data_IF_445727914553
#
_entry.id   IF_445727914553
#
_cell.length_a   1.000
_cell.length_b   1.000
_cell.length_c   1.000
_cell.angle_alpha   90.00
_cell.angle_beta   90.00
_cell.angle_gamma   90.00
#
_symmetry.space_group_name_H-M   'P 1'
#
loop_
_entity.id
_entity.type
_entity.pdbx_description
1 polymer ?
#
# COMPACT_ATOMS: atom_id res chain seq x y z
N UNK A 1 10.97 4.79 -15.47
CA UNK A 1 10.25 4.02 -15.71
C UNK A 1 10.35 3.05 -13.83
N UNK A 2 9.26 3.30 -13.10
CA UNK A 2 8.91 2.39 -11.72
C UNK A 2 7.74 2.23 -11.84
N UNK A 3 7.41 0.92 -12.33
CA UNK A 3 6.19 0.16 -12.75
C UNK A 3 6.23 -0.75 -11.48
N UNK A 4 5.94 -0.44 -9.98
CA UNK A 4 6.05 -1.60 -9.21
C UNK A 4 5.10 -2.50 -9.65
N UNK A 5 5.45 -4.04 -9.60
CA UNK A 5 4.26 -5.14 -10.23
C UNK A 5 3.06 -4.71 -9.57
N UNK A 6 2.08 -4.46 -10.41
CA UNK A 6 0.57 -4.73 -9.82
C UNK A 6 0.76 -6.23 -9.73
N UNK A 7 0.94 -7.26 -9.18
CA UNK A 7 0.39 -8.51 -9.41
C UNK A 7 -1.21 -8.54 -9.45
N UNK A 8 -1.30 -9.02 -11.14
CA UNK A 8 -2.77 -9.21 -11.85
C UNK A 8 -3.51 -9.50 -10.56
N UNK A 9 -4.21 -9.10 -9.80
CA UNK A 9 -5.08 -10.16 -9.25
C UNK A 9 -6.38 -10.56 -10.21
N UNK A 10 -6.06 -12.24 -10.13
CA UNK A 10 -6.87 -12.85 -10.82
C UNK A 10 -8.09 -12.68 -9.93
N UNK A 11 -8.74 -12.18 -10.79
CA UNK A 11 -10.81 -12.09 -10.12
C UNK A 11 -11.07 -13.39 -10.22
N UNK A 12 -11.05 -13.66 -8.83
CA UNK A 12 -12.28 -15.01 -8.67
C UNK A 12 -13.62 -14.53 -9.47
N UNK A 13 -14.40 -15.39 -10.23
CA UNK A 13 -15.68 -14.86 -10.57
C UNK A 13 -16.37 -15.22 -9.73
N UNK A 14 -16.64 -14.13 -8.67
CA UNK A 14 -17.95 -14.28 -7.77
C UNK A 14 -18.74 -14.29 -9.07
N UNK A 15 -19.63 -15.60 -9.28
CA UNK A 15 -20.97 -16.51 -10.01
C UNK A 15 -21.53 -15.24 -9.19
N UNK A 16 -22.43 -14.61 -10.12
CA UNK A 16 -23.44 -14.07 -9.23
C UNK A 16 -24.35 -15.08 -8.54
N UNK A 17 -24.18 -15.16 -7.40
CA UNK A 17 -25.13 -15.76 -6.98
C UNK A 17 -26.63 -14.82 -7.13
N UNK A 18 -27.20 -15.80 -8.16
CA UNK A 18 -28.87 -15.43 -8.97
C UNK A 18 -29.71 -16.11 -7.19
N UNK A 19 -29.16 -15.46 -6.42
CA UNK A 19 -30.03 -16.13 -4.78
C UNK A 19 -30.49 -14.58 -4.36
N UNK A 20 -32.15 -14.56 -4.20
CA UNK A 20 -32.72 -13.49 -3.81
C UNK A 20 -32.36 -12.95 -2.48
N UNK A 21 -30.80 -12.66 -2.39
CA UNK A 21 -30.66 -11.94 -0.96
C UNK A 21 -30.88 -10.41 -1.85
N UNK A 22 -31.51 -9.63 -0.90
CA UNK A 22 -31.91 -8.35 -1.30
C UNK A 22 -30.62 -7.39 -1.26
N UNK A 23 -30.37 -6.75 -1.94
CA UNK A 23 -29.33 -5.88 -2.23
C UNK A 23 -29.36 -4.86 -1.09
N UNK A 24 -28.14 -5.29 0.29
CA UNK A 24 -28.22 -4.35 1.08
C UNK A 24 -28.22 -2.87 0.94
N UNK A 25 -28.42 -2.23 0.08
CA UNK A 25 -28.04 -1.29 -0.44
C UNK A 25 -28.48 -0.34 -1.10
N UNK A 26 -29.58 -0.78 -1.85
CA UNK A 26 -31.01 0.12 -1.96
C UNK A 26 -30.80 0.61 -2.91
N UNK A 27 -30.56 0.33 -4.37
CA UNK A 27 -30.98 1.32 -5.71
C UNK A 27 -32.03 2.05 -5.28
N UNK A 28 -32.12 2.58 -4.61
CA UNK A 28 -33.49 4.25 -4.04
C UNK A 28 -32.82 5.40 -4.47
N UNK A 29 -32.91 6.12 -5.34
CA UNK A 29 -32.71 7.53 -5.13
C UNK A 29 -31.91 8.38 -4.10
N UNK A 30 -31.04 8.24 -4.00
CA UNK A 30 -29.96 8.75 -2.96
C UNK A 30 -30.82 9.95 -2.80
N UNK A 31 -30.90 10.65 -1.23
CA UNK A 31 -31.83 11.75 -1.25
C UNK A 31 -30.61 12.84 -1.05
N UNK A 32 -31.16 14.13 -2.10
CA UNK A 32 -29.79 14.87 -2.35
C UNK A 32 -28.90 15.54 -1.14
N UNK A 33 -29.34 15.13 0.04
CA UNK A 33 -28.38 15.48 1.42
C UNK A 33 -27.39 14.50 1.70
N UNK A 34 -27.94 13.39 1.44
CA UNK A 34 -26.80 12.51 1.42
C UNK A 34 -25.79 12.46 0.13
N UNK A 35 -26.33 12.68 -0.65
CA UNK A 35 -25.73 13.12 -2.32
C UNK A 35 -24.08 13.69 -1.67
N UNK A 36 -24.52 15.53 -1.38
CA UNK A 36 -23.53 16.38 -1.25
C UNK A 36 -22.62 15.82 0.09
N UNK A 37 -23.12 15.19 1.34
CA UNK A 37 -22.69 14.55 2.36
C UNK A 37 -21.16 13.70 1.76
N UNK A 38 -21.99 12.74 1.02
CA UNK A 38 -20.79 11.95 0.53
C UNK A 38 -20.10 12.16 -0.58
N UNK A 39 -20.15 13.08 -1.15
CA UNK A 39 -19.33 14.19 -2.05
C UNK A 39 -18.21 14.72 -1.07
N UNK A 40 -18.57 15.39 -0.41
CA UNK A 40 -17.88 15.76 0.65
C UNK A 40 -16.92 14.88 1.34
N UNK A 41 -17.60 13.92 1.73
CA UNK A 41 -16.93 12.46 2.47
C UNK A 41 -15.79 12.08 1.61
N UNK A 42 -16.00 11.95 0.59
CA UNK A 42 -15.02 11.64 -0.90
C UNK A 42 -14.33 12.39 -0.90
N UNK A 43 -14.48 13.86 -1.25
CA UNK A 43 -13.40 15.10 -1.57
C UNK A 43 -12.36 15.02 -0.44
N UNK A 44 -13.11 14.88 1.25
CA UNK A 44 -11.73 14.72 1.97
C UNK A 44 -11.08 13.40 2.58
N UNK A 45 -11.55 12.29 1.85
CA UNK A 45 -10.83 11.26 1.46
C UNK A 45 -9.52 12.08 0.99
N UNK A 46 -10.06 12.18 -0.69
CA UNK A 46 -9.19 12.04 -2.09
C UNK A 46 -8.07 13.25 -1.60
N UNK A 47 -8.31 14.36 -0.67
CA UNK A 47 -7.14 15.04 -0.30
C UNK A 47 -6.06 14.47 0.89
N UNK A 48 -6.48 13.42 1.64
CA UNK A 48 -5.39 12.62 1.96
C UNK A 48 -4.28 11.89 0.98
N UNK A 49 -4.51 11.74 0.16
CA UNK A 49 -3.75 11.03 -1.03
C UNK A 49 -2.60 11.87 -1.89
N UNK A 50 -1.59 11.90 -1.89
CA UNK A 50 -0.38 12.68 -2.60
C UNK A 50 -0.69 12.46 -4.44
N UNK A 51 0.44 13.61 -4.81
CA UNK A 51 -0.05 13.36 -6.18
C UNK A 51 0.50 12.10 -6.79
N UNK A 52 1.59 11.49 -6.23
CA UNK A 52 2.15 10.30 -7.04
C UNK A 52 0.97 8.88 -6.38
N UNK A 53 -0.65 9.42 -5.74
CA UNK A 53 -1.07 8.08 -4.82
C UNK A 53 -0.13 7.52 -4.06
N UNK A 54 0.65 8.31 -3.21
CA UNK A 54 1.29 7.74 -1.88
C UNK A 54 0.02 8.31 -0.54
N UNK A 55 0.24 7.68 -0.15
CA UNK A 55 -0.61 7.96 1.32
C UNK A 55 -0.27 7.22 2.43
N UNK A 56 -0.77 7.40 3.62
CA UNK A 56 -0.05 7.07 5.52
C UNK A 56 -0.69 7.30 6.60
N UNK A 57 -0.78 6.90 7.28
CA UNK A 57 -1.31 7.49 8.82
C UNK A 57 -0.74 8.60 9.83
N UNK A 58 -1.21 9.61 10.37
CA UNK A 58 -0.66 10.49 11.19
C UNK A 58 -1.55 11.18 11.90
N UNK A 59 -1.61 11.91 12.60
CA UNK A 59 -2.59 12.42 13.75
C UNK A 59 -3.25 13.71 13.37
N UNK A 60 -4.58 13.72 13.28
CA UNK A 60 -5.46 14.10 12.60
C UNK A 60 -5.61 14.38 11.33
N UNK A 61 -5.43 13.31 10.75
CA UNK A 61 -5.77 12.97 9.17
C UNK A 61 -6.92 13.41 8.71
N UNK A 62 -8.03 12.40 9.57
CA UNK A 62 -9.20 12.69 9.11
C UNK A 62 -10.33 13.76 9.94
N UNK A 63 -9.46 15.05 10.17
CA UNK A 63 -10.22 16.37 10.62
C UNK A 63 -11.51 16.42 10.59
N UNK A 64 -10.62 16.73 8.86
CA UNK A 64 -11.72 17.61 7.93
C UNK A 64 -13.19 16.64 7.83
N UNK A 65 -13.04 15.72 7.44
CA UNK A 65 -14.00 14.13 7.73
C UNK A 65 -15.19 14.12 8.43
N UNK A 66 -14.61 14.00 9.73
CA UNK A 66 -15.51 14.16 11.29
C UNK A 66 -16.05 15.71 11.32
N UNK A 67 -15.40 16.88 10.57
CA UNK A 67 -15.69 17.74 10.86
C UNK A 67 -17.41 17.73 9.93
N UNK A 68 -17.83 17.15 9.09
CA UNK A 68 -18.75 16.99 8.09
C UNK A 68 -20.02 16.78 9.13
N UNK A 69 -19.90 16.38 10.12
CA UNK A 69 -21.18 15.91 11.21
C UNK A 69 -21.41 14.67 11.12
N UNK A 70 -22.74 13.94 11.71
CA UNK A 70 -23.08 13.03 12.58
C UNK A 70 -23.43 12.08 11.08
N UNK A 71 -23.70 12.08 9.91
CA UNK A 71 -24.03 10.95 8.78
C UNK A 71 -22.63 10.70 8.78
N UNK A 72 -21.75 11.00 8.80
CA UNK A 72 -20.07 10.52 8.37
C UNK A 72 -20.23 9.03 8.43
N UNK A 73 -20.19 8.77 10.13
CA UNK A 73 -20.29 7.02 10.25
C UNK A 73 -20.56 6.18 9.35
N UNK A 74 -21.93 6.19 9.22
CA UNK A 74 -22.64 5.35 8.37
C UNK A 74 -22.05 5.46 6.69
N UNK A 75 -21.56 6.15 6.25
CA UNK A 75 -20.82 6.64 5.13
C UNK A 75 -19.25 6.27 4.82
N UNK A 76 -18.64 6.34 6.06
CA UNK A 76 -17.73 5.67 6.26
C UNK A 76 -17.93 4.02 5.97
N UNK A 77 -18.52 3.85 7.00
CA UNK A 77 -19.26 2.44 7.11
C UNK A 77 -19.65 1.65 5.48
N UNK A 78 -20.19 2.46 4.87
CA UNK A 78 -20.38 1.96 3.03
C UNK A 78 -19.13 1.94 2.32
N UNK A 79 -18.89 3.03 2.55
CA UNK A 79 -17.31 3.51 1.42
C UNK A 79 -16.30 2.27 2.06
N UNK A 80 -16.00 2.19 2.72
CA UNK A 80 -15.17 1.06 3.37
C UNK A 80 -15.64 -0.62 3.15
N UNK A 81 -16.98 -0.70 3.34
CA UNK A 81 -17.59 -2.55 3.16
C UNK A 81 -18.09 -2.48 1.85
N UNK A 82 -17.98 -1.55 1.02
CA UNK A 82 -18.57 -1.52 -0.73
C UNK A 82 -17.46 -2.46 -1.16
N UNK A 83 -17.93 -3.93 -1.95
CA UNK A 83 -17.32 -4.70 -2.72
C UNK A 83 -16.84 -4.15 -3.76
N UNK A 84 -15.31 -3.84 -4.14
CA UNK A 84 -14.51 -3.72 -4.88
C UNK A 84 -15.15 -3.65 -6.58
N UNK A 85 -15.62 -4.82 -6.57
CA UNK A 85 -16.37 -4.93 -8.35
C UNK A 85 -17.41 -3.77 -8.63
N UNK A 86 -18.18 -3.52 -7.39
CA UNK A 86 -19.24 -2.60 -7.76
C UNK A 86 -19.18 -1.50 -7.39
N UNK A 87 -17.63 -0.65 -6.46
CA UNK A 87 -17.35 0.44 -6.33
C UNK A 87 -17.29 1.77 -6.93
N UNK A 88 -17.00 1.62 -8.38
CA UNK A 88 -16.92 2.70 -9.16
C UNK A 88 -18.17 2.99 -9.97
N UNK A 89 -19.51 1.83 -9.37
CA UNK A 89 -20.90 2.52 -9.62
C UNK A 89 -21.45 2.71 -8.73
N UNK A 90 -20.87 2.45 -7.48
CA UNK A 90 -21.44 3.03 -6.16
C UNK A 90 -20.86 4.34 -5.68
N UNK A 91 -20.16 4.63 -6.40
CA UNK A 91 -18.76 5.83 -5.75
C UNK A 91 -18.61 6.84 -6.83
N UNK A 92 -19.16 8.39 -6.58
CA UNK A 92 -18.27 8.87 -7.62
C UNK A 92 -17.24 10.00 -7.50
N UNK A 93 -16.09 9.54 -7.44
CA UNK A 93 -15.00 10.31 -7.62
C UNK A 93 -14.96 10.34 -9.11
N UNK A 94 -14.04 12.17 -9.02
CA UNK A 94 -14.07 12.92 -10.41
C UNK A 94 -12.65 12.22 -10.81
N UNK A 95 -12.68 11.96 -12.01
CA UNK A 95 -11.86 11.82 -12.79
C UNK A 95 -10.56 12.66 -12.59
N UNK A 96 -9.77 12.26 -12.32
CA UNK A 96 -7.94 12.79 -12.18
C UNK A 96 -7.96 13.45 -13.49
N UNK A 97 -7.43 14.27 -14.19
CA UNK A 97 -7.10 14.71 -15.06
C UNK A 97 -5.77 13.94 -16.40
N UNK A 98 -5.78 13.09 -16.82
CA UNK A 98 -4.80 12.20 -17.57
C UNK A 98 -4.64 11.04 -16.59
N UNK A 99 -5.40 10.52 -15.14
CA UNK A 99 -5.35 9.10 -14.84
C UNK A 99 -5.90 7.80 -15.52
N UNK A 100 -5.17 6.93 -15.84
CA UNK A 100 -5.54 5.69 -16.07
C UNK A 100 -6.22 4.59 -15.81
N UNK A 101 -7.03 3.66 -16.08
CA UNK A 101 -7.85 2.63 -15.45
C UNK A 101 -6.70 2.04 -14.23
N UNK A 102 -5.39 1.63 -14.40
CA UNK A 102 -4.95 0.98 -13.72
C UNK A 102 -4.57 2.11 -12.06
N UNK A 103 -4.14 3.19 -12.66
CA UNK A 103 -3.89 4.57 -11.66
C UNK A 103 -5.69 4.28 -10.92
N UNK A 104 -6.83 4.59 -11.73
CA UNK A 104 -8.26 4.93 -11.04
C UNK A 104 -8.44 3.92 -10.23
N UNK A 105 -7.89 2.75 -10.35
CA UNK A 105 -8.31 1.53 -9.66
C UNK A 105 -7.13 1.30 -8.59
N UNK A 106 -6.07 1.51 -8.06
CA UNK A 106 -4.91 1.68 -7.00
C UNK A 106 -5.43 2.85 -6.36
N UNK A 107 -6.38 4.42 -6.94
CA UNK A 107 -6.63 5.31 -6.07
C UNK A 107 -8.52 4.63 -5.51
N UNK A 108 -8.64 4.68 -5.54
CA UNK A 108 -10.15 3.43 -5.45
C UNK A 108 -9.79 2.68 -4.23
N UNK A 109 -8.44 1.69 -3.51
CA UNK A 109 -8.53 0.76 -3.04
C UNK A 109 -7.56 1.81 -2.09
N UNK A 110 -7.50 3.10 -2.46
CA UNK A 110 -6.67 3.98 -0.71
C UNK A 110 -7.62 4.63 -0.59
N UNK A 111 -8.75 5.13 -1.32
CA UNK A 111 -9.87 5.66 -0.39
C UNK A 111 -10.86 4.37 0.00
N UNK A 112 -11.00 3.69 -0.27
CA UNK A 112 -11.15 2.90 0.86
C UNK A 112 -11.02 1.99 1.83
N UNK A 113 -9.48 2.14 2.02
CA UNK A 113 -8.59 2.12 3.07
C UNK A 113 -8.47 3.07 3.69
N UNK A 114 -8.45 3.94 3.48
CA UNK A 114 -9.17 5.88 4.15
C UNK A 114 -10.17 5.71 5.27
N UNK A 115 -11.65 5.48 3.98
CA UNK A 115 -12.70 4.82 5.12
C UNK A 115 -12.72 4.07 6.05
N UNK A 116 -11.70 2.95 5.83
CA UNK A 116 -11.98 2.77 7.01
C UNK A 116 -11.52 2.96 8.87
N UNK A 117 -10.20 3.64 7.81
CA UNK A 117 -9.26 4.29 8.93
C UNK A 117 -9.81 5.53 10.06
N UNK A 118 -10.42 6.16 8.71
CA UNK A 118 -11.41 7.26 9.47
C UNK A 118 -12.76 6.82 10.17
N UNK A 119 -12.80 6.15 9.56
CA UNK A 119 -14.10 5.20 11.14
C UNK A 119 -13.84 4.98 12.35
N UNK A 120 -12.93 3.99 12.06
CA UNK A 120 -12.23 4.32 13.42
C UNK A 120 -12.09 5.48 14.26
N UNK A 121 -11.41 6.62 13.92
CA UNK A 121 -11.22 8.11 14.87
C UNK A 121 -13.12 8.53 14.71
N UNK A 122 -14.09 8.02 14.18
CA UNK A 122 -15.40 8.48 14.60
C UNK A 122 -15.83 8.52 15.61
N UNK A 123 -15.50 7.71 16.35
CA UNK A 123 -15.46 6.67 17.36
C UNK A 123 -17.32 6.39 17.58
N UNK A 124 -18.12 6.35 16.87
CA UNK A 124 -19.50 6.03 16.77
C UNK A 124 -19.64 4.07 16.74
N UNK A 125 -20.20 4.40 17.75
CA UNK A 125 -20.41 2.66 18.26
C UNK A 125 -21.62 2.09 17.58
N UNK A 126 -22.13 2.74 17.28
CA UNK A 126 -23.60 2.45 16.22
C UNK A 126 -22.87 1.24 14.88
N UNK A 127 -21.92 1.75 14.41
CA UNK A 127 -20.94 0.74 12.89
C UNK A 127 -20.44 -0.40 13.60
N UNK A 128 -20.69 -0.35 15.21
CA UNK A 128 -19.77 -1.89 15.17
C UNK A 128 -20.16 -3.31 15.13
N UNK A 129 -21.74 -3.53 15.39
CA UNK A 129 -22.29 -4.56 14.34
C UNK A 129 -22.21 -5.13 13.09
N UNK A 130 -21.99 -3.84 12.39
CA UNK A 130 -21.67 -4.15 11.04
C UNK A 130 -20.90 -4.00 10.10
N UNK A 131 -19.51 -3.68 10.66
CA UNK A 131 -18.00 -3.93 10.97
C UNK A 131 -17.54 -5.32 11.17
N UNK A 132 -17.71 -5.70 12.44
CA UNK A 132 -17.99 -6.49 12.79
C UNK A 132 -17.98 -8.08 12.26
N UNK A 133 -19.66 -7.77 11.55
CA UNK A 133 -20.22 -8.59 10.56
C UNK A 133 -19.26 -9.04 9.01
N UNK A 134 -18.46 -7.66 8.40
CA UNK A 134 -17.72 -7.25 7.65
C UNK A 134 -16.53 -8.42 7.81
N UNK A 135 -16.09 -7.91 8.95
CA UNK A 135 -14.55 -8.65 9.40
C UNK A 135 -14.33 -10.34 9.51
N UNK A 136 -16.19 -10.77 9.75
CA UNK A 136 -16.04 -12.09 10.14
C UNK A 136 -16.36 -12.30 8.79
N UNK A 137 -17.21 -12.09 7.72
CA UNK A 137 -17.03 -12.83 6.44
C UNK A 137 -15.92 -12.41 5.75
N UNK A 138 -14.51 -11.66 5.71
CA UNK A 138 -13.85 -11.67 5.17
C UNK A 138 -12.68 -12.81 5.96
N UNK A 139 -12.90 -13.06 7.07
CA UNK A 139 -12.17 -13.94 7.44
C UNK A 139 -12.48 -15.47 7.59
N UNK A 140 -13.97 -15.92 7.10
CA UNK A 140 -14.37 -16.77 6.65
C UNK A 140 -13.97 -16.90 5.19
N UNK A 141 -13.78 -16.06 4.18
CA UNK A 141 -13.23 -16.03 2.79
C UNK A 141 -11.13 -16.02 2.97
N UNK A 142 -11.28 -16.02 4.38
CA UNK A 142 -9.69 -15.47 4.50
C UNK A 142 -9.38 -16.25 5.40
N UNK A 143 -9.09 -17.87 5.82
CA UNK A 143 -9.05 -18.63 6.82
C UNK A 143 -7.44 -18.31 7.55
N UNK A 144 -6.73 -18.20 6.75
CA UNK A 144 -5.67 -17.70 7.65
C UNK A 144 -4.97 -16.08 7.49
N UNK A 145 -4.94 -15.18 7.81
CA UNK A 145 -4.77 -13.75 7.42
C UNK A 145 -3.22 -13.47 7.14
N UNK A 146 -2.33 -14.39 7.42
CA UNK A 146 -1.20 -14.46 7.13
C UNK A 146 -1.04 -15.00 5.55
N UNK A 147 -1.89 -15.29 4.93
CA UNK A 147 -2.02 -16.10 3.77
C UNK A 147 -2.60 -14.72 3.26
N UNK A 148 -3.36 -13.88 3.66
CA UNK A 148 -3.90 -13.21 2.76
C UNK A 148 -2.73 -12.10 1.97
N UNK A 149 -2.95 -11.84 0.72
CA UNK A 149 -2.18 -11.27 -0.34
C UNK A 149 -3.31 -10.14 -0.51
N UNK A 150 -2.80 -8.82 -0.73
CA UNK A 150 -3.20 -7.98 -1.71
C UNK A 150 -4.71 -7.01 -1.05
N UNK A 151 -5.60 -6.60 -1.30
CA UNK A 151 -7.02 -6.01 -1.40
C UNK A 151 -7.49 -6.70 0.02
N UNK A 152 -7.63 -7.84 0.37
CA UNK A 152 -8.33 -8.56 1.24
C UNK A 152 -7.70 -8.43 3.19
N UNK A 153 -6.10 -8.51 2.28
CA UNK A 153 -5.10 -8.56 3.74
C UNK A 153 -5.45 -6.92 4.20
N UNK A 154 -5.83 -5.76 3.63
CA UNK A 154 -5.62 -4.39 3.74
C UNK A 154 -6.76 -4.01 4.77
N UNK A 155 -7.89 -5.08 3.98
CA UNK A 155 -9.29 -4.68 4.41
C UNK A 155 -9.64 -5.30 6.06
N UNK A 156 -8.98 -6.31 5.83
CA UNK A 156 -8.62 -7.30 7.35
C UNK A 156 -7.91 -6.40 8.33
N UNK A 157 -7.32 -5.90 8.41
CA UNK A 157 -5.92 -4.85 9.07
C UNK A 157 -6.72 -3.73 9.41
N UNK A 158 -7.14 -3.13 8.18
CA UNK A 158 -7.89 -1.55 8.31
C UNK A 158 -9.18 -2.06 9.51
N UNK A 159 -10.10 -2.93 9.32
CA UNK A 159 -11.30 -3.20 9.97
C UNK A 159 -10.96 -3.81 11.41
N UNK A 160 -10.01 -5.00 11.67
CA UNK A 160 -9.48 -5.03 12.91
C UNK A 160 -9.31 -3.79 13.59
N UNK A 161 -8.36 -2.22 13.23
CA UNK A 161 -8.18 -1.57 13.44
C UNK A 161 -8.83 -0.11 14.10
N UNK A 162 -10.14 -0.36 13.21
CA UNK A 162 -11.18 0.16 13.00
C UNK A 162 -11.81 -0.14 14.55
N UNK A 163 -12.56 -1.65 14.37
CA UNK A 163 -12.79 -1.93 15.57
C UNK A 163 -12.15 -1.37 16.99
N UNK A 164 -10.56 -1.90 17.21
CA UNK A 164 -10.00 -1.46 18.02
C UNK A 164 -9.99 -0.63 18.85
N UNK A 165 -10.25 0.93 17.64
CA UNK A 165 -10.01 2.26 17.69
C UNK A 165 -11.76 2.34 18.59
N UNK A 166 -13.13 1.70 18.10
CA UNK A 166 -14.13 1.31 18.64
C UNK A 166 -14.46 0.69 20.00
N UNK A 167 -13.33 0.22 20.45
CA UNK A 167 -13.44 -0.50 21.50
C UNK A 167 -13.67 -1.39 21.60
N UNK A 168 -13.60 -2.46 20.37
CA UNK A 168 -13.47 -4.04 20.46
C UNK A 168 -12.25 -4.73 19.84
N UNK A 169 -11.43 -4.83 20.89
CA UNK A 169 -10.00 -5.00 20.51
C UNK A 169 -9.75 -6.65 20.32
N UNK A 170 -10.98 -7.52 20.05
CA UNK A 170 -10.60 -9.36 19.74
C UNK A 170 -10.26 -9.68 18.80
N UNK A 171 -10.49 -8.72 17.60
CA UNK A 171 -10.10 -8.90 15.81
C UNK A 171 -8.91 -8.93 15.87
N UNK A 172 -8.51 -7.06 16.65
CA UNK A 172 -6.69 -6.99 16.89
C UNK A 172 -6.13 -8.23 17.07
N UNK A 173 -6.35 -8.38 18.34
CA UNK A 173 -5.65 -9.13 19.16
C UNK A 173 -5.24 -10.71 18.43
N UNK A 174 -6.44 -11.75 17.90
CA UNK A 174 -6.38 -12.42 16.94
C UNK A 174 -5.31 -12.10 16.19
N UNK A 175 -5.61 -10.91 15.04
CA UNK A 175 -4.38 -10.96 14.00
C UNK A 175 -2.98 -10.67 14.17
N UNK A 176 -2.64 -9.69 15.54
CA UNK A 176 -1.62 -9.53 16.32
C UNK A 176 -0.95 -11.30 16.68
N UNK A 177 -1.82 -12.11 17.32
CA UNK A 177 -1.46 -12.79 17.66
C UNK A 177 -0.84 -14.42 16.61
N UNK A 178 -1.78 -13.84 15.45
CA UNK A 178 -1.75 -15.34 14.16
C UNK A 178 -0.47 -14.40 13.55
N UNK A 179 -0.48 -13.63 13.26
CA UNK A 179 1.32 -13.06 12.76
C UNK A 179 2.34 -13.02 13.80
N UNK A 180 2.48 -12.71 14.79
CA UNK A 180 3.30 -13.13 16.00
C UNK A 180 3.73 -15.02 15.14
N UNK A 181 2.65 -15.71 15.02
CA UNK A 181 3.23 -17.06 15.49
C UNK A 181 3.34 -17.36 14.08
N UNK A 182 3.11 -16.94 12.95
CA UNK A 182 3.73 -17.22 11.45
C UNK A 182 4.88 -16.51 11.32
N UNK A 183 5.15 -15.46 11.71
CA UNK A 183 6.81 -14.98 11.31
C UNK A 183 7.55 -15.36 12.78
N UNK A 184 7.06 -15.93 13.26
CA UNK A 184 8.34 -17.11 14.31
C UNK A 184 8.42 -15.86 15.45
N UNK A 185 8.43 -14.77 16.01
CA UNK A 185 8.09 -13.64 16.92
C UNK A 185 8.01 -14.54 18.56
N UNK A 186 8.97 -14.56 18.86
CA UNK A 186 9.23 -14.44 20.68
C UNK A 186 8.98 -12.99 21.17
N UNK A 187 8.42 -12.41 22.33
CA UNK A 187 8.04 -11.41 23.14
C UNK A 187 8.91 -12.10 24.12
N UNK A 188 10.19 -11.42 24.78
CA UNK A 188 10.68 -11.94 26.29
C UNK A 188 10.43 -10.61 27.17
N UNK A 189 11.05 -10.71 28.26
CA UNK A 189 10.59 -9.84 29.40
C UNK A 189 10.92 -8.19 29.05
N UNK A 190 10.52 -7.44 29.17
CA UNK A 190 10.53 -5.97 28.60
C UNK A 190 10.30 -5.62 27.34
N UNK A 191 9.51 -6.01 26.88
CA UNK A 191 9.21 -6.13 25.06
C UNK A 191 10.32 -6.27 24.25
N UNK A 192 11.29 -7.23 24.92
CA UNK A 192 12.57 -7.58 23.30
C UNK A 192 11.50 -8.79 22.73
N UNK A 193 11.74 -7.92 21.14
CA UNK A 193 11.49 -9.23 20.37
C UNK A 193 12.65 -9.56 19.82
N UNK A 194 12.65 -11.01 19.73
CA UNK A 194 13.29 -12.26 18.83
C UNK A 194 12.82 -12.65 17.28
N UNK A 195 13.51 -13.11 16.51
CA UNK A 195 13.02 -13.46 15.65
C UNK A 195 13.68 -14.74 15.23
N UNK A 196 13.45 -16.22 14.52
CA UNK A 196 14.31 -17.06 14.20
C UNK A 196 14.32 -17.39 13.12
N UNK A 197 15.38 -17.04 12.07
CA UNK A 197 15.30 -16.91 10.40
C UNK A 197 14.76 -18.32 10.25
N UNK A 198 13.80 -18.24 8.98
CA UNK A 198 13.65 -19.32 8.19
C UNK A 198 14.66 -19.95 7.75
N UNK A 199 15.02 -21.50 7.13
CA UNK A 199 15.92 -22.02 6.91
C UNK A 199 15.73 -21.55 5.64
N UNK A 200 15.09 -21.39 4.44
CA UNK A 200 15.11 -21.37 3.12
C UNK A 200 14.44 -19.65 2.75
N UNK A 201 14.84 -19.02 1.86
CA UNK A 201 14.87 -17.83 1.36
C UNK A 201 13.44 -17.42 0.77
N UNK A 202 12.67 -18.11 0.24
CA UNK A 202 11.16 -17.77 -0.07
C UNK A 202 10.66 -17.31 1.28
N UNK A 203 10.68 -18.78 2.51
CA UNK A 203 10.29 -18.28 3.50
C UNK A 203 10.54 -16.76 4.59
N UNK A 204 12.08 -16.71 3.85
CA UNK A 204 12.62 -15.50 4.57
C UNK A 204 11.98 -14.51 3.77
N UNK A 205 11.77 -13.92 3.12
CA UNK A 205 10.92 -12.67 2.60
C UNK A 205 9.68 -12.90 3.04
N UNK A 206 9.31 -13.99 3.28
CA UNK A 206 7.35 -14.36 3.93
C UNK A 206 7.62 -14.02 5.12
N UNK A 207 8.42 -13.88 5.55
CA UNK A 207 8.90 -13.90 7.71
C UNK A 207 9.10 -11.97 7.58
N UNK A 208 9.88 -11.46 6.89
CA UNK A 208 10.35 -10.20 6.66
C UNK A 208 8.62 -9.61 6.59
N UNK A 209 8.02 -10.08 5.41
CA UNK A 209 6.49 -8.99 4.92
C UNK A 209 5.88 -9.22 6.23
N UNK A 210 5.60 -10.58 6.71
CA UNK A 210 4.56 -10.18 8.26
C UNK A 210 5.30 -9.53 8.86
N UNK A 211 6.58 -9.78 9.38
CA UNK A 211 7.18 -8.74 10.32
C UNK A 211 6.88 -7.27 10.17
N UNK A 212 7.04 -6.94 8.74
CA UNK A 212 6.42 -5.66 8.35
C UNK A 212 4.83 -4.84 8.67
N UNK A 213 3.79 -6.01 8.58
CA UNK A 213 2.70 -5.72 8.67
C UNK A 213 2.25 -5.81 10.24
N UNK A 214 2.81 -6.78 11.00
CA UNK A 214 2.86 -6.63 12.28
C UNK A 214 3.35 -5.31 12.93
N UNK A 215 4.72 -4.79 12.21
CA UNK A 215 5.09 -3.16 12.70
C UNK A 215 4.27 -2.17 12.39
N UNK A 216 3.65 -2.68 11.14
CA UNK A 216 2.69 -1.08 10.63
C UNK A 216 1.42 -1.30 11.40
N UNK A 217 0.91 -2.52 11.82
CA UNK A 217 -0.26 -2.48 12.88
C UNK A 217 0.19 -2.56 14.18
N UNK A 218 1.07 -2.26 15.07
CA UNK A 218 1.47 -1.48 16.01
C UNK A 218 1.83 -0.04 15.55
N UNK A 219 2.17 0.45 14.70
CA UNK A 219 2.07 2.02 14.33
C UNK A 219 0.88 2.24 14.33
N UNK A 220 0.18 2.11 13.98
CA UNK A 220 -1.28 2.56 13.78
C UNK A 220 -2.25 2.16 14.88
N UNK A 221 -1.68 1.93 15.79
CA UNK A 221 -2.56 1.49 17.19
C UNK A 221 -1.43 1.75 18.36
N UNK A 222 -0.30 3.04 17.82
CA UNK A 222 0.28 4.14 18.59
C UNK A 222 1.09 3.28 19.61
N UNK A 223 1.33 2.38 19.34
CA UNK A 223 2.05 1.51 20.01
C UNK A 223 3.78 1.27 19.28
N UNK A 224 4.01 2.50 19.35
CA UNK A 224 5.12 3.10 17.88
C UNK A 224 6.47 2.29 18.86
N UNK A 225 6.57 1.78 20.12
CA UNK A 225 7.55 1.17 20.54
C UNK A 225 7.87 -0.11 20.63
N UNK A 226 6.39 -0.55 19.95
CA UNK A 226 6.51 -2.15 19.89
C UNK A 226 7.05 -2.09 18.11
N UNK A 227 6.28 -1.06 17.55
CA UNK A 227 6.45 -1.35 15.76
C UNK A 227 8.27 -0.60 15.02
N UNK A 228 8.59 0.20 16.37
CA UNK A 228 10.48 0.60 16.24
C UNK A 228 10.98 -1.33 16.48
N UNK A 229 10.58 -1.57 17.76
CA UNK A 229 11.16 -3.37 17.63
C UNK A 229 11.24 -4.04 16.66
N UNK A 230 9.89 -4.50 16.23
CA UNK A 230 9.43 -5.36 15.34
C UNK A 230 10.29 -4.67 13.85
N UNK A 231 10.06 -3.28 13.34
CA UNK A 231 10.60 -2.98 12.18
C UNK A 231 12.69 -3.49 12.17
N UNK A 232 13.21 -2.95 13.20
CA UNK A 232 14.28 -3.43 13.42
C UNK A 232 14.53 -5.17 13.09
N UNK A 233 13.92 -5.80 13.97
CA UNK A 233 13.70 -7.26 13.18
C UNK A 233 13.56 -7.18 11.34
N UNK A 234 13.16 -7.04 11.00
CA UNK A 234 13.01 -6.86 9.39
C UNK A 234 14.40 -6.58 9.18
N UNK A 235 14.84 -5.50 9.18
CA UNK A 235 16.01 -4.59 8.86
C UNK A 235 17.14 -5.97 9.41
N UNK A 236 17.03 -6.41 10.64
CA UNK A 236 18.20 -7.45 11.01
C UNK A 236 18.17 -9.00 9.77
N UNK A 237 17.31 -9.31 9.64
CA UNK A 237 17.05 -10.21 8.67
C UNK A 237 17.32 -9.96 7.11
N UNK A 238 16.58 -8.76 6.72
CA UNK A 238 17.13 -8.16 5.25
C UNK A 238 18.70 -8.14 5.06
N UNK A 239 19.35 -7.13 6.46
CA UNK A 239 20.74 -7.13 6.42
C UNK A 239 21.40 -9.00 6.25
N UNK A 240 21.16 -9.53 6.75
CA UNK A 240 21.49 -11.09 6.57
C UNK A 240 21.57 -11.31 4.91
N UNK A 241 19.83 -11.63 4.75
CA UNK A 241 19.66 -11.55 2.90
C UNK A 241 20.81 -11.03 2.40
N UNK A 242 20.87 -9.90 2.65
CA UNK A 242 21.72 -8.95 1.77
C UNK A 242 22.96 -9.40 1.52
N UNK A 243 23.78 -10.22 2.90
CA UNK A 243 24.90 -10.50 2.69
C UNK A 243 25.02 -11.63 1.76
N UNK A 244 23.82 -12.72 2.31
CA UNK A 244 23.53 -13.67 1.18
C UNK A 244 23.91 -13.57 -0.31
N UNK A 245 22.70 -12.83 -0.50
CA UNK A 245 22.57 -12.68 -2.14
C UNK A 245 24.06 -12.03 -2.90
N UNK A 246 24.94 -11.02 -1.82
CA UNK A 246 25.83 -11.03 -2.20
C UNK A 246 27.17 -11.89 -2.78
N UNK A 247 26.44 -13.01 -2.03
CA UNK A 247 27.51 -14.35 -2.37
C UNK A 247 26.84 -15.10 -3.39
N UNK A 248 25.81 -14.96 -3.79
CA UNK A 248 24.99 -15.22 -5.46
C UNK A 248 24.52 -14.20 -6.30
N UNK A 249 25.28 -13.69 -6.61
CA UNK A 249 24.98 -12.31 -7.25
C UNK A 249 24.03 -12.32 -8.43
N UNK A 250 23.36 -14.02 -9.15
CA UNK A 250 22.66 -14.02 -10.18
C UNK A 250 21.91 -14.00 -10.10
N UNK A 251 20.97 -13.34 -8.82
CA UNK A 251 19.57 -13.50 -8.44
C UNK A 251 19.27 -12.07 -8.70
N UNK A 252 19.03 -11.26 -9.42
CA UNK A 252 18.75 -9.93 -9.82
C UNK A 252 16.79 -9.87 -9.12
N UNK A 253 16.25 -10.60 -9.18
CA UNK A 253 15.17 -10.37 -8.75
C UNK A 253 14.62 -10.23 -7.07
N UNK A 254 15.76 -11.21 -6.77
CA UNK A 254 15.60 -11.29 -5.13
C UNK A 254 16.44 -9.59 -4.40
N UNK A 255 17.10 -9.21 -5.20
CA UNK A 255 17.43 -8.11 -5.34
C UNK A 255 16.86 -6.96 -5.37
N UNK A 256 16.24 -7.08 -5.96
CA UNK A 256 14.74 -5.83 -6.41
C UNK A 256 13.70 -6.46 -4.72
N UNK A 257 13.10 -7.45 -4.70
CA UNK A 257 12.26 -7.83 -3.54
C UNK A 257 12.89 -6.99 -2.65
N UNK A 258 14.44 -7.64 -2.51
CA UNK A 258 14.69 -7.63 -1.00
C UNK A 258 14.83 -5.35 -1.27
N UNK A 259 15.03 -5.07 -2.19
CA UNK A 259 15.39 -3.52 -2.00
C UNK A 259 14.08 -2.83 -2.01
N UNK A 260 12.92 -3.60 -2.66
CA UNK A 260 11.37 -3.31 -1.92
C UNK A 260 11.18 -3.07 -0.62
N UNK A 261 11.52 -4.41 0.19
CA UNK A 261 11.32 -4.52 1.60
C UNK A 261 12.00 -3.57 2.38
N UNK A 262 13.49 -3.20 2.62
CA UNK A 262 14.33 -2.51 3.37
C UNK A 262 13.72 -0.62 2.95
N UNK A 263 13.38 -0.55 1.83
CA UNK A 263 13.26 0.62 1.32
C UNK A 263 11.96 0.99 2.03
N UNK A 264 11.16 0.31 1.80
CA UNK A 264 9.33 0.93 2.98
C UNK A 264 10.01 0.52 4.71
N UNK A 265 10.52 -0.38 4.68
CA UNK A 265 10.80 -0.47 5.73
C UNK A 265 11.67 0.60 6.36
N UNK A 266 12.29 1.19 5.88
CA UNK A 266 13.13 1.98 6.35
C UNK A 266 12.83 3.52 6.50
N UNK A 267 11.85 4.11 5.12
CA UNK A 267 10.89 5.12 5.17
C UNK A 267 9.63 4.87 6.61
N UNK A 268 9.29 3.45 6.76
CA UNK A 268 7.94 3.39 7.90
C UNK A 268 8.45 3.76 9.69
N UNK A 269 10.00 3.16 9.24
CA UNK A 269 10.92 2.95 10.71
C UNK A 269 11.90 4.26 10.92
N UNK A 270 11.87 5.49 10.11
CA UNK A 270 11.97 6.79 10.06
C UNK A 270 10.90 7.57 10.98
N UNK A 271 9.61 7.65 10.20
CA UNK A 271 8.38 8.26 10.78
C UNK A 271 8.00 7.45 12.28
N UNK A 272 8.41 6.34 12.57
CA UNK A 272 8.51 5.82 13.92
C UNK A 272 9.52 6.07 14.40
N UNK A 273 10.58 6.39 14.26
CA UNK A 273 11.35 7.43 15.32
C UNK A 273 11.18 8.82 15.19
N UNK A 274 10.59 9.61 14.26
CA UNK A 274 10.78 10.68 14.48
C UNK A 274 9.26 11.03 15.37
N UNK A 275 8.23 10.25 15.51
CA UNK A 275 7.02 9.92 16.17
C UNK A 275 7.40 9.91 17.86
N UNK A 276 9.17 9.35 17.93
CA UNK A 276 9.15 8.98 19.31
C UNK A 276 10.40 10.00 19.52
N UNK A 277 10.44 10.86 18.85
CA UNK A 277 11.61 12.41 18.84
C UNK A 277 13.07 12.01 19.03
N UNK A 278 13.25 10.44 17.86
CA UNK A 278 14.51 10.14 17.77
C UNK A 278 15.17 10.78 16.30
N UNK A 279 15.43 12.24 16.29
CA UNK A 279 15.62 12.80 15.34
C UNK A 279 16.87 12.11 14.23
N UNK A 280 17.95 11.73 14.84
CA UNK A 280 18.76 11.42 14.41
C UNK A 280 18.66 10.24 14.33
N UNK A 281 18.50 9.29 15.06
CA UNK A 281 18.08 7.94 14.21
C UNK A 281 16.61 8.33 12.78
N UNK A 282 15.68 8.77 12.82
CA UNK A 282 14.57 9.16 12.30
C UNK A 282 15.71 9.62 10.60
N UNK A 283 16.43 10.70 10.92
CA UNK A 283 16.98 11.25 9.18
C UNK A 283 18.54 9.90 8.80
N UNK A 284 18.98 9.14 9.67
CA UNK A 284 19.24 8.28 9.37
C UNK A 284 18.57 6.76 8.58
N UNK A 285 17.75 6.63 9.14
CA UNK A 285 16.66 5.77 8.44
C UNK A 285 16.07 6.33 7.28
N UNK A 286 16.03 7.27 6.94
CA UNK A 286 15.38 7.97 6.26
C UNK A 286 16.20 8.37 4.99
N UNK A 287 17.43 8.20 5.22
CA UNK A 287 18.57 8.98 4.27
C UNK A 287 18.71 6.72 3.98
N UNK A 288 19.04 5.43 4.36
CA UNK A 288 19.22 4.59 3.87
C UNK A 288 17.72 4.15 3.03
N UNK A 289 16.32 4.24 3.48
CA UNK A 289 15.09 4.31 2.43
C UNK A 289 15.19 4.90 1.23
N UNK A 290 16.09 6.12 0.97
CA UNK A 290 16.58 6.72 -0.39
C UNK A 290 17.34 6.00 -0.65
N UNK A 291 18.83 5.33 -0.31
CA UNK A 291 19.75 4.54 -0.53
C UNK A 291 19.49 3.11 -1.44
N UNK A 292 18.48 2.61 -0.50
CA UNK A 292 17.85 1.84 -0.88
C UNK A 292 16.69 1.90 -2.53
N UNK A 293 16.50 3.38 -2.68
CA UNK A 293 15.51 3.77 -4.20
C UNK A 293 14.34 3.82 -3.77
N UNK A 294 13.77 4.73 -2.24
CA UNK A 294 12.83 5.45 -1.52
C UNK A 294 13.02 7.23 -2.57
N UNK A 295 11.84 7.74 -3.32
CA UNK A 295 11.88 9.04 -3.99
C UNK A 295 11.15 9.52 -3.82
N UNK A 296 9.65 9.01 -2.90
CA UNK A 296 8.44 10.21 -3.51
C UNK A 296 8.81 11.58 -2.39
N UNK A 297 9.52 12.22 -2.76
CA UNK A 297 9.52 13.54 -2.39
C UNK A 297 8.32 14.33 -2.07
N UNK A 298 7.36 14.40 -2.49
CA UNK A 298 6.30 14.59 -2.83
C UNK A 298 5.50 14.19 -1.37
N UNK A 299 5.51 12.58 -0.93
CA UNK A 299 4.83 12.17 0.29
C UNK A 299 5.80 12.63 1.20
N UNK A 300 7.21 12.12 1.48
CA UNK A 300 8.21 12.62 2.67
C UNK A 300 8.35 14.51 3.01
N UNK A 301 7.29 15.19 1.90
CA UNK A 301 7.12 16.77 2.48
C UNK A 301 6.00 17.09 3.39
N UNK A 302 4.78 16.28 2.96
CA UNK A 302 3.84 15.83 3.45
C UNK A 302 3.03 14.84 4.64
N UNK A 303 4.03 14.21 4.40
CA UNK A 303 3.98 12.77 5.87
C UNK A 303 4.45 13.54 7.40
N UNK A 304 3.26 13.81 7.95
CA UNK A 304 3.52 14.23 9.29
C UNK A 304 3.98 13.62 10.08
N UNK A 305 3.73 12.37 9.95
CA UNK A 305 4.83 11.65 11.16
C UNK A 305 6.32 12.21 11.13
N UNK A 306 6.60 12.98 10.26
CA UNK A 306 8.09 13.85 9.56
C UNK A 306 8.22 15.38 10.44
N UNK A 307 6.97 15.45 10.68
CA UNK A 307 6.75 16.90 11.40
C UNK A 307 7.98 17.45 12.62
N UNK A 308 8.29 16.56 13.43
CA UNK A 308 9.25 16.65 14.38
C UNK A 308 10.58 16.51 14.19
N UNK A 309 11.33 16.47 12.56
CA UNK A 309 11.97 16.58 12.03
C UNK A 309 12.49 17.66 11.03
N UNK A 310 11.11 18.10 10.27
CA UNK A 310 11.05 18.99 9.19
C UNK A 310 11.85 20.47 9.63
N UNK A 311 12.26 21.05 10.43
CA UNK A 311 13.23 21.99 10.68
C UNK A 311 14.60 21.41 10.57
N UNK A 312 15.05 19.94 11.13
CA UNK A 312 16.33 19.55 11.02
C UNK A 312 17.37 19.80 10.03
N UNK A 313 18.27 20.25 10.02
CA UNK A 313 19.67 20.77 8.69
C UNK A 313 19.92 18.75 8.03
N UNK A 314 19.75 18.09 8.53
CA UNK A 314 19.89 16.69 8.08
C UNK A 314 18.59 16.43 7.03
N UNK A 315 17.41 16.95 7.88
CA UNK A 315 16.01 16.54 6.48
C UNK A 315 16.27 17.28 5.81
N UNK A 316 16.47 18.67 5.71
CA UNK A 316 17.05 19.64 4.59
C UNK A 316 17.79 19.59 3.73
N UNK A 317 19.06 18.79 3.74
CA UNK A 317 19.80 18.49 3.03
C UNK A 317 19.12 17.01 2.29
N UNK A 318 18.85 16.21 2.76
CA UNK A 318 18.21 15.03 2.06
C UNK A 318 17.06 15.22 1.06
N UNK A 319 16.16 16.70 1.69
CA UNK A 319 15.07 17.27 0.11
C UNK A 319 15.98 17.59 -0.59
N UNK A 320 16.82 18.88 -0.27
CA UNK A 320 17.51 19.75 -1.45
C UNK A 320 18.09 17.92 -2.75
N UNK A 321 18.99 17.10 -2.08
CA UNK A 321 19.41 16.14 -2.51
C UNK A 321 18.53 15.27 -3.04
N UNK A 322 17.10 15.40 -2.96
CA UNK A 322 16.21 14.26 -3.83
C UNK A 322 15.53 15.17 -5.04
N UNK A 323 15.49 16.41 -4.31
CA UNK A 323 15.04 17.03 -5.57
C UNK A 323 16.61 17.48 -6.66
N UNK A 324 17.38 17.43 -6.46
CA UNK A 324 18.38 17.18 -7.20
C UNK A 324 18.34 16.35 -8.28
N UNK A 325 18.13 15.08 -7.94
CA UNK A 325 18.17 13.42 -8.39
C UNK A 325 17.19 13.29 -9.00
N UNK A 326 15.96 14.08 -8.59
CA UNK A 326 14.57 14.15 -9.31
C UNK A 326 14.54 14.52 -10.85
N UNK A 327 14.93 16.02 -10.42
CA UNK A 327 15.55 16.78 -11.64
C UNK A 327 16.30 16.33 -13.15
N UNK A 328 17.36 15.91 -12.38
CA UNK A 328 18.44 14.65 -13.51
C UNK A 328 17.74 13.47 -13.71
N UNK A 329 16.86 12.98 -13.01
CA UNK A 329 16.34 11.79 -13.91
C UNK A 329 15.17 12.20 -14.63
N UNK A 330 14.24 13.32 -14.48
CA UNK A 330 13.36 14.12 -15.32
C UNK A 330 14.22 14.40 -16.91
N UNK A 331 15.42 15.49 -16.30
CA UNK A 331 15.99 15.32 -17.97
C UNK A 331 16.71 14.58 -18.36
N UNK A 332 17.19 13.08 -18.25
CA UNK A 332 17.67 12.39 -18.34
C UNK A 332 15.98 11.22 -19.23
N UNK A 333 15.47 11.15 -19.01
CA UNK A 333 14.11 10.85 -19.47
C UNK A 333 13.88 11.79 -20.61
N UNK A 334 13.85 13.09 -20.49
CA UNK A 334 13.69 14.12 -21.67
C UNK A 334 14.43 13.86 -22.71
N UNK A 335 15.95 13.47 -22.39
CA UNK A 335 16.97 13.68 -23.67
C UNK A 335 16.86 12.49 -24.15
N UNK A 336 16.29 11.12 -23.50
CA UNK A 336 15.83 9.98 -24.03
C UNK A 336 14.69 9.83 -25.10
N UNK A 337 13.70 10.60 -24.28
CA UNK A 337 12.51 10.56 -25.93
C UNK A 337 13.09 11.51 -27.13
N UNK A 338 13.91 12.37 -27.02
CA UNK A 338 13.96 13.45 -27.44
C UNK A 338 15.26 12.61 -29.06
N UNK A 339 16.34 11.70 -28.02
CA UNK A 339 17.10 10.53 -28.97
C UNK A 339 15.88 9.58 -29.79
N UNK A 340 15.17 9.20 -28.91
CA UNK A 340 14.11 7.92 -29.78
C UNK A 340 13.35 9.22 -30.83
N UNK A 341 12.96 9.82 -30.68
CA UNK A 341 11.63 10.93 -31.99
C UNK A 341 13.14 11.51 -33.06
N UNK A 342 14.02 11.30 -33.14
CA UNK A 342 15.13 11.69 -33.96
C UNK A 342 15.05 11.18 -35.38
N UNK A 343 14.49 11.88 -36.54
CA UNK A 343 14.17 11.21 -37.83
C UNK A 343 15.86 10.49 -38.08
N UNK A 344 15.60 8.81 -38.42
CA UNK A 344 17.02 8.25 -39.02
C UNK A 344 17.16 6.91 -37.76
N UNK A 345 16.67 6.95 -37.33
CA UNK A 345 17.40 5.83 -36.06
C UNK A 345 16.18 4.74 -36.51
N UNK A 346 15.03 4.60 -36.87
CA UNK A 346 14.18 3.90 -37.04
C UNK A 346 14.12 2.75 -38.64
N UNK A 347 14.76 3.05 -39.33
CA UNK A 347 15.65 2.70 -40.32
C UNK A 347 15.04 0.47 -39.90
N UNK A 348 13.66 0.08 -40.47
CA UNK A 348 14.21 -1.29 -39.88
C UNK A 348 15.61 -1.56 -40.95
N UNK A 349 16.06 -2.91 -40.42
CA UNK A 349 17.02 -3.12 -41.71
C UNK A 349 16.38 -3.92 -42.43
N UNK A 350 17.27 -3.65 -44.14
CA UNK A 350 17.01 -3.84 -45.14
C UNK A 350 16.89 -5.82 -45.32
N UNK A 351 15.77 -6.04 -45.78
CA UNK A 351 15.71 -7.64 -45.87
C UNK A 351 16.98 -8.44 -46.35
N UNK A 352 17.93 -9.17 -46.06
CA UNK A 352 19.41 -9.60 -46.99
C UNK A 352 18.80 -10.07 -48.17
N UNK A 353 19.62 -9.57 -49.17
CA UNK A 353 19.53 -9.85 -50.76
C UNK A 353 19.22 -11.39 -51.40
N UNK A 354 18.19 -12.29 -51.33
CA UNK A 354 18.33 -13.08 -52.14
C UNK A 354 17.82 -13.96 -51.06
N UNK A 355 16.10 -14.06 -51.72
CA UNK A 355 15.28 -15.27 -51.25
C UNK A 355 13.92 -14.97 -52.21
N UNK A 356 14.57 -15.17 -53.45
CA UNK A 356 13.54 -15.21 -54.24
C UNK A 356 12.23 -16.00 -54.27
N UNK A 357 10.85 -15.65 -54.16
CA UNK A 357 10.12 -16.14 -54.15
C UNK A 357 9.69 -17.08 -54.33
N UNK A 358 9.46 -18.79 -54.01
CA UNK A 358 8.87 -19.80 -54.81
C UNK A 358 7.71 -19.83 -54.96
N UNK A 359 7.45 -20.37 -56.54
CA UNK A 359 6.01 -20.56 -57.22
C UNK A 359 5.30 -21.83 -56.61
N UNK A 360 3.97 -21.16 -56.46
CA UNK A 360 2.99 -22.33 -55.28
C UNK A 360 2.31 -23.30 -56.76
N UNK A 361 3.16 -25.03 -56.22
CA UNK A 361 2.98 -26.06 -56.85
C UNK A 361 1.15 -25.97 -57.02
N UNK A 362 1.13 -26.86 -57.99
CA UNK A 362 -0.30 -27.33 -58.39
C UNK A 362 -0.91 -28.26 -57.63
N UNK A 363 -2.08 -28.37 -57.14
CA UNK A 363 -2.38 -29.45 -56.36
C UNK A 363 -2.68 -30.54 -57.35
N UNK A 364 -1.95 -31.71 -57.46
CA UNK A 364 -2.71 -33.18 -57.69
C UNK A 364 -3.80 -33.63 -56.97
N UNK A 365 -4.91 -33.92 -57.50
CA UNK A 365 -5.29 -34.94 -57.26
C UNK A 365 -5.36 -36.24 -57.71
N UNK A 366 -5.15 -37.46 -56.96
CA UNK A 366 -6.30 -38.46 -56.60
C UNK A 366 -5.56 -39.35 -54.90
#
# INVERSE_FOLDING_TARGET
MSRFALALLLILPVRAARTGEADPLGTEAEDPATFELRRAVEAALNRCIGPGQSWGHYEGQFRDVLALGPGVPRLLLRLFTTPHAIYAFAHDFADTPGEDAVEREHRILILQRLAGDALGETRDRSVIPDLAAFLDRLEKAMPNPADAGGVQQDLHATAAIALLKLGEPLHFERLVRTLRREAAVTIGDGGAVKVVPAPDRERRFRQMALLERLAMLHARDDNVGMAERVYQQVLDLGAAELQRLRRTPEAHGDWMRLFGVLQGTHYNLACVYARRVKTAESIRSLRQAVDYGYIDLAWIRRDRDLDPIREDPGFAELVTFLETRLRNLRDAARREREEKTKPGKNANPAPPPGLAPAEPGTPETR
#
